data_IF_296099304453
#
_entry.id   IF_296099304453
#
_cell.length_a   1.000
_cell.length_b   1.000
_cell.length_c   1.000
_cell.angle_alpha   90.00
_cell.angle_beta   90.00
_cell.angle_gamma   90.00
#
_symmetry.space_group_name_H-M   'P 1'
#
loop_
_entity.id
_entity.type
_entity.pdbx_description
1 polymer ?
#
# COMPACT_ATOMS: atom_id res chain seq x y z
N UNK A 1 27.86 -17.48 -30.93
CA UNK A 1 26.65 -16.32 -31.33
C UNK A 1 26.16 -17.00 -29.95
N UNK A 2 25.54 -15.55 -29.61
CA UNK A 2 24.37 -15.60 -28.32
C UNK A 2 23.05 -16.24 -29.29
N UNK A 3 22.18 -17.44 -28.49
CA UNK A 3 21.10 -17.25 -29.00
C UNK A 3 20.01 -16.66 -28.42
N UNK A 4 19.92 -15.90 -27.50
CA UNK A 4 19.33 -15.22 -26.64
C UNK A 4 18.31 -14.18 -27.38
N UNK A 5 17.21 -14.62 -27.17
CA UNK A 5 16.23 -13.70 -28.16
C UNK A 5 15.29 -12.69 -26.81
N UNK A 6 15.60 -11.43 -26.82
CA UNK A 6 15.07 -10.88 -26.38
C UNK A 6 13.46 -10.99 -26.18
N UNK A 7 12.98 -11.94 -25.04
CA UNK A 7 11.41 -11.54 -24.44
C UNK A 7 10.64 -10.05 -24.74
N UNK A 8 9.63 -10.36 -25.38
CA UNK A 8 8.79 -8.74 -25.25
C UNK A 8 7.54 -9.08 -24.47
N UNK A 9 7.05 -7.67 -23.93
CA UNK A 9 6.41 -7.15 -22.60
C UNK A 9 4.68 -7.55 -23.49
N UNK A 10 4.03 -8.51 -23.06
CA UNK A 10 2.29 -8.33 -23.44
C UNK A 10 1.64 -6.95 -23.52
N UNK A 11 1.52 -6.25 -24.54
CA UNK A 11 1.04 -5.31 -24.64
C UNK A 11 -0.54 -4.97 -24.39
N UNK A 12 -1.42 -6.40 -24.38
CA UNK A 12 -2.67 -6.35 -24.14
C UNK A 12 -3.16 -5.36 -23.14
N UNK A 13 -4.00 -4.85 -23.24
CA UNK A 13 -4.83 -4.28 -22.46
C UNK A 13 -3.85 -2.40 -21.98
N UNK A 14 -3.15 -2.12 -22.58
CA UNK A 14 -2.09 -1.00 -21.96
C UNK A 14 -2.86 0.10 -22.93
N UNK A 15 -2.02 1.37 -22.72
CA UNK A 15 -1.90 2.62 -23.43
C UNK A 15 -1.78 2.16 -24.60
N UNK A 16 -2.86 2.50 -25.74
CA UNK A 16 -2.42 2.40 -27.17
C UNK A 16 -2.69 1.24 -27.40
N UNK A 17 -2.68 0.30 -26.98
CA UNK A 17 -3.59 -1.41 -27.03
C UNK A 17 -4.79 -1.65 -26.56
N UNK A 18 -5.88 -0.75 -26.60
CA UNK A 18 -6.79 -0.96 -25.88
C UNK A 18 -7.98 -1.56 -27.08
N UNK A 19 -8.67 -2.63 -26.76
CA UNK A 19 -9.68 -3.15 -27.20
C UNK A 19 -11.17 -2.22 -27.20
N UNK A 20 -12.17 -2.07 -28.59
CA UNK A 20 -13.48 -0.96 -27.84
C UNK A 20 -13.97 -1.05 -26.38
N UNK A 21 -13.69 -2.48 -26.43
CA UNK A 21 -14.70 -2.62 -24.71
C UNK A 21 -13.65 -2.57 -23.48
N UNK A 22 -12.27 -2.29 -23.92
CA UNK A 22 -11.61 -2.20 -22.91
C UNK A 22 -11.73 -0.40 -22.56
N UNK A 23 -11.72 0.31 -23.69
CA UNK A 23 -11.71 1.44 -23.79
C UNK A 23 -12.94 2.18 -23.14
N UNK A 24 -13.96 1.29 -23.61
CA UNK A 24 -15.84 1.85 -22.76
C UNK A 24 -15.40 1.46 -21.12
N UNK A 25 -14.85 0.50 -20.51
CA UNK A 25 -14.62 0.06 -19.36
C UNK A 25 -13.70 1.18 -18.63
N UNK A 26 -12.44 1.34 -19.29
CA UNK A 26 -11.76 2.88 -18.79
C UNK A 26 -12.33 3.82 -18.62
N UNK A 27 -13.39 4.39 -19.21
CA UNK A 27 -14.39 5.22 -19.50
C UNK A 27 -15.06 5.30 -18.60
N UNK A 28 -15.63 4.01 -18.48
CA UNK A 28 -16.88 4.10 -16.45
C UNK A 28 -16.22 4.26 -15.64
N UNK A 29 -15.21 3.77 -15.93
CA UNK A 29 -14.30 3.95 -14.48
C UNK A 29 -14.14 5.31 -14.22
N UNK A 30 -13.28 6.18 -15.24
CA UNK A 30 -13.29 7.49 -14.94
C UNK A 30 -14.43 8.22 -14.76
N UNK A 31 -15.74 7.69 -14.86
CA UNK A 31 -17.13 8.61 -14.87
C UNK A 31 -16.84 8.29 -13.15
N UNK A 32 -17.02 7.01 -12.95
CA UNK A 32 -17.54 6.59 -11.40
C UNK A 32 -16.33 7.65 -10.27
N UNK A 33 -15.16 7.65 -10.99
CA UNK A 33 -14.00 8.07 -9.84
C UNK A 33 -14.15 9.93 -9.64
N UNK A 34 -14.43 9.96 -10.97
CA UNK A 34 -15.00 11.76 -10.99
C UNK A 34 -16.18 11.60 -10.12
N UNK A 35 -17.40 11.08 -10.38
CA UNK A 35 -18.34 11.02 -9.19
C UNK A 35 -17.75 11.34 -7.76
N UNK A 36 -16.76 10.26 -7.08
CA UNK A 36 -16.29 10.09 -6.20
C UNK A 36 -15.41 11.48 -5.88
N UNK A 37 -14.79 11.72 -6.35
CA UNK A 37 -13.79 13.50 -6.19
C UNK A 37 -14.92 14.25 -5.97
N UNK A 38 -16.17 14.34 -6.59
CA UNK A 38 -17.02 15.31 -6.38
C UNK A 38 -18.21 15.09 -5.41
N UNK A 39 -17.97 13.99 -4.53
CA UNK A 39 -19.33 13.27 -3.56
C UNK A 39 -19.96 13.37 -3.70
N UNK A 40 -20.33 13.17 -5.23
CA UNK A 40 -21.40 12.43 -5.65
C UNK A 40 -22.13 10.96 -5.81
N UNK A 41 -21.05 10.24 -5.37
CA UNK A 41 -21.01 8.59 -5.18
C UNK A 41 -20.33 8.39 -3.87
N UNK A 42 -21.29 7.79 -2.71
CA UNK A 42 -20.78 7.19 -1.37
C UNK A 42 -19.87 6.16 -1.81
N UNK A 43 -18.89 6.32 -1.17
CA UNK A 43 -17.29 4.91 -0.76
C UNK A 43 -17.30 4.82 0.30
N UNK A 44 -17.06 3.30 0.75
CA UNK A 44 -16.25 3.34 1.86
C UNK A 44 -15.11 4.34 2.01
N UNK A 45 -15.69 5.20 3.42
CA UNK A 45 -14.71 6.07 3.67
C UNK A 45 -13.46 6.09 4.74
N UNK A 46 -14.10 4.72 5.44
CA UNK A 46 -12.85 3.75 6.21
C UNK A 46 -11.29 3.61 6.34
N UNK A 47 -10.63 3.26 6.58
CA UNK A 47 -9.44 2.68 6.33
C UNK A 47 -9.91 1.02 6.65
N UNK A 48 -8.95 0.55 5.71
CA UNK A 48 -9.12 -1.11 5.57
C UNK A 48 -8.39 -1.37 7.02
N UNK A 49 -8.78 -2.34 7.93
CA UNK A 49 -8.35 -2.77 8.95
C UNK A 49 -7.14 -3.31 8.99
N UNK A 50 -6.56 -3.64 7.93
CA UNK A 50 -5.26 -4.12 7.45
C UNK A 50 -4.36 -3.15 7.48
N UNK A 51 -4.71 -1.47 7.43
CA UNK A 51 -3.87 -0.35 7.61
C UNK A 51 -3.21 0.23 9.15
N UNK A 52 -2.19 -0.06 9.21
CA UNK A 52 -1.65 0.13 10.30
C UNK A 52 -1.40 1.19 10.74
N UNK A 53 -1.00 2.26 9.57
CA UNK A 53 -0.78 3.54 9.04
C UNK A 53 0.78 3.89 10.65
N UNK A 54 0.53 5.27 10.56
CA UNK A 54 1.92 5.51 11.86
C UNK A 54 0.99 5.93 12.97
N UNK A 55 -0.42 5.76 13.13
CA UNK A 55 -1.17 5.73 14.41
C UNK A 55 -0.82 4.33 15.13
N UNK A 56 0.80 3.93 15.12
CA UNK A 56 0.68 2.30 15.99
C UNK A 56 0.97 2.72 17.33
N UNK A 57 1.28 4.80 17.85
CA UNK A 57 1.35 4.39 19.23
C UNK A 57 0.95 5.38 19.52
N UNK A 58 -0.27 6.19 19.15
CA UNK A 58 -1.34 7.29 19.49
C UNK A 58 -2.91 6.89 19.58
N UNK A 59 -3.32 5.81 19.65
CA UNK A 59 -4.86 5.69 20.02
C UNK A 59 -4.80 4.33 20.72
N UNK A 60 -4.07 3.68 21.20
CA UNK A 60 -4.21 2.75 22.38
C UNK A 60 -4.01 3.23 23.44
N UNK A 61 -5.43 3.28 24.69
CA UNK A 61 -5.57 3.83 25.68
C UNK A 61 -4.42 2.36 26.29
N UNK A 62 -3.34 3.22 26.90
CA UNK A 62 -2.38 2.39 27.66
C UNK A 62 -2.55 1.35 28.32
N UNK A 63 -2.67 0.20 27.86
CA UNK A 63 -2.86 -1.01 28.67
C UNK A 63 -1.61 -1.42 29.01
N UNK A 64 -0.92 -1.29 30.26
CA UNK A 64 0.25 -1.95 30.79
C UNK A 64 0.21 -3.52 30.16
N UNK A 65 1.79 -3.59 29.37
CA UNK A 65 2.49 -4.97 28.58
C UNK A 65 2.56 -5.78 29.93
N UNK A 66 1.52 -7.06 29.59
CA UNK A 66 1.97 -8.09 30.05
C UNK A 66 2.82 -9.17 29.89
N UNK A 67 3.61 -8.93 30.43
CA UNK A 67 5.02 -9.96 30.19
C UNK A 67 4.82 -11.67 29.32
N UNK A 68 4.74 -11.74 28.27
CA UNK A 68 4.80 -12.71 27.68
C UNK A 68 5.99 -14.18 28.03
N UNK A 69 6.29 -14.73 29.32
CA UNK A 69 7.02 -15.91 29.56
C UNK A 69 6.34 -16.91 28.37
N UNK A 70 7.68 -17.25 27.98
CA UNK A 70 7.56 -18.59 27.08
C UNK A 70 7.29 -19.92 27.98
N UNK A 71 5.81 -20.50 27.53
CA UNK A 71 5.57 -21.82 27.93
C UNK A 71 5.26 -22.51 27.20
N UNK A 72 5.86 -24.13 26.74
CA UNK A 72 5.72 -25.08 25.84
C UNK A 72 5.10 -26.27 26.97
N UNK A 73 4.03 -26.59 26.78
CA UNK A 73 3.49 -27.95 26.96
C UNK A 73 2.15 -27.58 27.82
N UNK A 74 0.88 -28.27 27.81
CA UNK A 74 0.06 -28.47 28.57
C UNK A 74 -1.22 -28.66 28.03
N UNK A 75 -1.89 -29.83 27.93
CA UNK A 75 -3.40 -29.98 27.47
C UNK A 75 -4.12 -30.47 28.57
N UNK A 76 -5.20 -29.74 28.30
CA UNK A 76 -6.35 -29.86 29.34
C UNK A 76 -7.37 -29.43 28.99
N UNK A 77 -8.70 -30.13 29.15
CA UNK A 77 -10.22 -29.47 28.50
C UNK A 77 -10.96 -29.03 30.21
N UNK A 78 -11.45 -27.78 29.81
CA UNK A 78 -13.14 -27.74 30.70
C UNK A 78 -13.53 -26.13 30.43
N UNK A 79 -14.93 -26.55 30.29
CA UNK A 79 -16.36 -26.35 29.74
C UNK A 79 -16.52 -25.24 29.57
N UNK A 80 -17.53 -24.39 29.29
CA UNK A 80 -18.07 -22.93 28.87
C UNK A 80 -18.76 -22.10 29.70
N UNK A 81 -18.81 -21.07 29.45
CA UNK A 81 -19.79 -19.91 29.47
C UNK A 81 -20.22 -18.86 28.95
N UNK A 82 -20.97 -18.41 28.04
CA UNK A 82 -21.23 -17.29 27.06
C UNK A 82 -21.69 -16.41 27.72
N UNK A 83 -20.60 -15.57 27.71
CA UNK A 83 -20.88 -13.85 27.64
C UNK A 83 -20.82 -13.81 26.23
N UNK A 84 -21.92 -13.50 26.20
CA UNK A 84 -22.45 -12.23 25.32
C UNK A 84 -21.40 -10.83 25.39
N UNK A 85 -20.36 -10.38 24.68
CA UNK A 85 -20.00 -9.45 24.58
C UNK A 85 -21.25 -8.87 22.98
N UNK A 86 -22.00 -7.48 23.67
CA UNK A 86 -22.76 -6.98 23.11
C UNK A 86 -21.19 -5.83 22.02
N UNK A 87 -21.11 -6.17 20.79
CA UNK A 87 -20.17 -5.60 19.55
C UNK A 87 -20.97 -4.54 19.93
N UNK A 88 -20.36 -3.41 20.33
CA UNK A 88 -20.71 -2.00 20.24
C UNK A 88 -19.95 -2.06 18.74
N UNK A 89 -20.47 -1.86 17.37
CA UNK A 89 -19.22 -1.48 16.17
C UNK A 89 -19.76 -0.17 16.71
N UNK A 90 -18.78 0.92 16.89
CA UNK A 90 -18.80 1.81 16.83
C UNK A 90 -18.25 2.38 15.47
N UNK A 91 -19.24 2.58 14.60
CA UNK A 91 -19.54 3.12 13.11
C UNK A 91 -17.74 3.71 13.30
N UNK A 92 -16.76 3.08 12.69
CA UNK A 92 -15.48 4.40 12.17
C UNK A 92 -15.64 5.35 11.70
N UNK A 93 -15.70 6.42 11.86
CA UNK A 93 -15.70 7.69 11.77
C UNK A 93 -15.08 7.99 9.91
N UNK A 94 -15.92 8.35 9.38
CA UNK A 94 -15.32 8.74 7.85
C UNK A 94 -14.21 9.59 7.71
N UNK A 95 -12.98 8.80 7.58
CA UNK A 95 -11.49 9.15 7.30
C UNK A 95 -11.40 9.96 6.16
N UNK A 96 -11.77 9.70 5.16
CA UNK A 96 -11.37 10.25 3.77
C UNK A 96 -12.71 10.83 3.16
N UNK A 97 -12.51 11.75 2.35
CA UNK A 97 -13.55 12.52 1.56
C UNK A 97 -13.21 12.23 0.00
N UNK A 98 -13.85 13.02 -0.86
CA UNK A 98 -13.67 12.56 -2.20
C UNK A 98 -12.48 13.52 -2.54
N UNK A 99 -12.37 14.50 -2.11
CA UNK A 99 -11.03 15.36 -2.56
C UNK A 99 -9.81 14.88 -2.43
N UNK A 100 -10.11 14.12 -1.21
CA UNK A 100 -8.27 13.33 -0.38
C UNK A 100 -8.15 12.11 -1.57
N UNK A 101 -9.33 11.77 -1.85
CA UNK A 101 -8.81 10.80 -3.19
C UNK A 101 -8.06 11.25 -3.99
N UNK A 102 -9.18 12.23 -4.35
CA UNK A 102 -8.48 12.93 -5.61
C UNK A 102 -7.08 13.75 -5.56
N UNK A 103 -7.01 14.50 -4.46
CA UNK A 103 -5.33 14.92 -3.98
C UNK A 103 -4.67 13.75 -4.13
N UNK A 104 -4.90 12.36 -3.77
CA UNK A 104 -3.81 11.68 -3.72
C UNK A 104 -3.72 10.69 -4.95
N UNK A 105 -4.71 11.20 -6.16
CA UNK A 105 -4.66 10.35 -7.29
C UNK A 105 -3.51 11.38 -7.75
N UNK A 106 -3.92 12.56 -7.85
CA UNK A 106 -2.99 13.15 -8.94
C UNK A 106 -1.24 12.67 -8.33
N UNK A 107 -1.39 13.21 -6.81
CA UNK A 107 0.23 12.70 -6.37
C UNK A 107 0.80 11.48 -6.66
N UNK A 108 0.30 10.30 -7.18
CA UNK A 108 0.36 9.12 -7.68
C UNK A 108 0.40 8.92 -9.36
N UNK A 109 0.09 10.06 -9.69
CA UNK A 109 0.08 9.88 -11.34
C UNK A 109 1.68 10.44 -11.65
N UNK A 110 1.74 11.82 -10.93
CA UNK A 110 2.98 12.39 -11.20
C UNK A 110 3.41 13.04 -12.62
N UNK A 111 4.17 12.55 -13.17
CA UNK A 111 4.51 12.86 -14.49
C UNK A 111 4.29 11.51 -15.52
N UNK A 112 3.37 10.38 -15.25
CA UNK A 112 2.97 9.24 -15.91
C UNK A 112 1.37 10.04 -16.72
N UNK A 113 0.96 9.15 -17.43
CA UNK A 113 -0.30 8.94 -18.02
C UNK A 113 -1.42 8.54 -16.81
N UNK A 114 -2.30 9.35 -16.80
CA UNK A 114 -3.27 8.86 -15.63
C UNK A 114 -4.30 7.58 -15.89
N UNK A 115 -4.74 7.54 -17.21
CA UNK A 115 -4.91 6.08 -17.55
C UNK A 115 -4.07 5.14 -17.21
N UNK A 116 -2.50 5.09 -17.03
CA UNK A 116 -1.58 3.99 -17.07
C UNK A 116 -1.80 3.61 -15.55
N UNK A 117 -2.36 4.68 -14.30
CA UNK A 117 -2.37 4.11 -12.97
C UNK A 117 -3.89 3.27 -13.19
N UNK A 118 -4.78 3.60 -13.72
CA UNK A 118 -5.85 3.04 -13.47
C UNK A 118 -5.90 1.27 -14.50
N UNK A 119 -5.31 2.12 -15.75
CA UNK A 119 -5.06 0.15 -16.23
C UNK A 119 -4.30 -0.62 -15.28
N UNK A 120 -3.53 -0.38 -14.53
CA UNK A 120 -2.98 -1.44 -13.87
C UNK A 120 -4.11 -1.91 -12.82
N UNK A 121 -4.84 -1.33 -12.21
CA UNK A 121 -6.13 -1.88 -11.57
C UNK A 121 -6.88 -2.28 -11.95
N UNK A 122 -7.39 -1.78 -13.60
CA UNK A 122 -8.15 -2.61 -14.02
C UNK A 122 -8.06 -3.77 -14.62
N UNK A 123 -6.90 -4.21 -15.32
CA UNK A 123 -6.34 -5.87 -15.66
C UNK A 123 -5.92 -6.44 -14.55
N UNK A 124 -5.80 -5.80 -13.09
CA UNK A 124 -5.10 -6.50 -12.19
C UNK A 124 -6.29 -7.49 -11.75
N UNK A 125 -7.92 -6.81 -11.74
CA UNK A 125 -8.92 -7.00 -11.82
C UNK A 125 -9.57 -8.07 -12.90
N UNK A 126 -9.18 -8.25 -13.71
CA UNK A 126 -9.79 -8.90 -14.95
C UNK A 126 -10.66 -7.93 -15.61
N UNK A 127 -10.79 -6.50 -15.55
CA UNK A 127 -12.00 -6.03 -16.31
C UNK A 127 -12.79 -6.20 -15.50
N UNK A 128 -13.13 -6.53 -14.35
CA UNK A 128 -14.44 -6.40 -13.19
C UNK A 128 -14.00 -5.19 -12.73
N UNK A 129 -15.25 -3.76 -13.23
CA UNK A 129 -14.89 -2.84 -12.40
C UNK A 129 -14.87 -2.34 -10.82
N UNK A 130 -16.19 -3.11 -10.29
CA UNK A 130 -16.39 -2.85 -9.12
C UNK A 130 -15.14 -2.92 -8.09
N UNK A 131 -14.53 -4.17 -8.23
CA UNK A 131 -13.26 -5.20 -7.98
C UNK A 131 -12.10 -4.08 -8.25
N UNK A 132 -12.35 -3.90 -8.94
CA UNK A 132 -10.92 -2.49 -8.99
C UNK A 132 -11.22 -1.26 -8.91
N UNK A 133 -12.33 -0.71 -8.42
CA UNK A 133 -12.99 0.33 -7.43
C UNK A 133 -12.40 0.09 -6.02
N UNK A 134 -13.10 -0.76 -6.17
CA UNK A 134 -12.46 -1.55 -4.62
C UNK A 134 -11.03 -1.58 -4.39
N UNK A 135 -10.43 -2.16 -4.91
CA UNK A 135 -8.85 -2.16 -4.70
C UNK A 135 -8.05 -0.75 -5.53
N UNK A 136 -8.42 0.20 -5.56
CA UNK A 136 -8.00 1.62 -6.62
C UNK A 136 -8.28 2.42 -5.27
N UNK A 137 -9.30 1.97 -4.56
CA UNK A 137 -9.68 3.25 -3.63
C UNK A 137 -8.99 2.85 -2.37
N UNK A 138 -8.74 1.85 -2.35
CA UNK A 138 -8.09 0.92 -0.70
C UNK A 138 -6.60 1.26 -1.03
N UNK A 139 -5.80 1.40 -2.01
CA UNK A 139 -4.77 1.71 -2.45
C UNK A 139 -4.25 3.59 -2.51
N UNK A 140 -5.20 4.10 -2.74
CA UNK A 140 -5.27 5.39 -2.13
C UNK A 140 -4.84 5.88 -0.98
N UNK A 141 -6.31 5.39 -0.52
CA UNK A 141 -6.53 5.27 1.36
C UNK A 141 -5.61 4.74 1.70
N UNK A 142 -4.83 3.85 1.57
CA UNK A 142 -3.26 3.66 2.22
C UNK A 142 -2.27 4.30 2.16
N UNK A 143 -1.89 5.31 0.76
CA UNK A 143 -1.07 5.91 0.41
C UNK A 143 -1.09 7.04 1.41
N UNK A 144 -2.25 7.51 2.08
CA UNK A 144 -2.59 8.77 2.90
C UNK A 144 -2.43 8.68 4.23
N UNK A 145 -3.02 7.26 4.67
CA UNK A 145 -2.26 6.72 6.03
C UNK A 145 -0.94 6.47 6.26
N UNK A 146 -0.76 5.80 4.91
CA UNK A 146 0.95 5.51 5.59
C UNK A 146 2.06 6.92 5.19
N UNK A 147 1.32 7.41 4.64
CA UNK A 147 2.28 9.35 4.37
C UNK A 147 3.22 8.97 3.47
N UNK A 148 2.68 8.27 2.37
CA UNK A 148 3.58 8.12 1.31
C UNK A 148 4.11 9.43 0.77
N UNK A 149 3.43 10.36 0.70
CA UNK A 149 3.72 11.86 -0.05
C UNK A 149 5.11 12.27 0.82
N UNK A 150 5.13 12.30 1.99
CA UNK A 150 6.20 12.72 2.70
C UNK A 150 7.61 11.85 2.57
N UNK A 151 7.62 10.56 2.06
CA UNK A 151 8.42 9.53 1.74
C UNK A 151 8.99 10.07 0.47
N UNK A 152 8.64 11.07 -0.61
CA UNK A 152 8.41 11.35 -1.74
C UNK A 152 9.16 13.51 -1.55
N UNK A 153 8.49 14.00 -1.02
CA UNK A 153 8.91 15.26 -0.75
C UNK A 153 9.89 15.11 0.07
N UNK A 154 10.18 14.80 1.14
CA UNK A 154 11.32 14.69 2.02
C UNK A 154 12.58 14.45 1.15
N UNK A 155 13.99 15.49 1.84
CA UNK A 155 15.00 14.69 1.07
C UNK A 155 15.54 13.41 1.85
N UNK A 156 16.63 12.83 1.73
CA UNK A 156 16.95 11.73 2.01
C UNK A 156 17.64 12.43 3.75
N UNK A 157 18.30 13.64 3.83
CA UNK A 157 19.14 14.14 5.07
C UNK A 157 17.59 14.68 6.19
N UNK A 158 16.72 14.78 5.39
CA UNK A 158 15.55 15.38 6.57
C UNK A 158 14.34 13.91 6.84
N UNK A 159 14.61 12.59 5.90
CA UNK A 159 14.62 11.30 6.40
C UNK A 159 15.01 10.96 7.74
N UNK A 160 16.22 11.57 7.42
CA UNK A 160 17.27 10.48 8.18
C UNK A 160 17.10 11.11 9.54
N UNK A 161 16.71 12.66 9.72
CA UNK A 161 16.07 14.00 10.93
C UNK A 161 15.38 13.03 11.45
N UNK A 162 13.84 12.65 10.80
CA UNK A 162 12.95 12.08 11.11
C UNK A 162 12.59 10.62 11.92
N UNK A 163 13.60 9.67 10.74
CA UNK A 163 13.60 8.01 11.30
C UNK A 163 14.82 7.99 11.35
N UNK A 164 15.38 7.75 12.65
CA UNK A 164 16.74 7.40 13.04
C UNK A 164 17.27 6.50 12.27
N UNK A 165 18.65 6.56 11.37
CA UNK A 165 19.22 5.29 10.72
C UNK A 165 18.54 5.29 9.22
N UNK A 166 17.96 6.32 9.04
CA UNK A 166 17.25 5.74 8.16
C UNK A 166 18.17 5.69 6.27
N UNK A 167 19.39 6.47 6.67
CA UNK A 167 20.37 6.36 5.18
C UNK A 167 21.76 5.62 6.11
N UNK A 168 21.14 5.24 7.06
CA UNK A 168 22.62 3.99 7.67
C UNK A 168 21.66 2.91 6.74
N UNK A 169 19.97 2.34 6.77
CA UNK A 169 19.62 1.57 5.99
C UNK A 169 19.74 1.18 4.48
N UNK A 170 20.20 2.33 3.88
CA UNK A 170 20.68 2.12 2.66
C UNK A 170 22.15 2.35 2.59
N UNK A 171 23.28 2.52 3.15
CA UNK A 171 24.38 2.62 3.24
C UNK A 171 25.19 1.20 3.83
N UNK A 172 24.29 0.41 4.43
CA UNK A 172 24.67 -0.97 4.50
C UNK A 172 24.39 -1.97 3.06
N UNK A 173 22.95 -1.17 2.67
CA UNK A 173 22.63 -2.30 1.19
C UNK A 173 21.61 -3.00 1.78
N UNK A 174 20.64 -3.09 2.31
CA UNK A 174 19.96 -3.59 2.94
C UNK A 174 18.95 -3.64 1.62
N UNK A 175 18.37 -2.66 1.29
CA UNK A 175 18.19 -2.73 0.10
C UNK A 175 18.28 -2.25 -1.09
N UNK A 176 18.76 -2.17 -2.65
CA UNK A 176 18.99 -1.22 -3.68
C UNK A 176 18.11 -1.61 -4.89
N UNK A 177 18.33 -0.85 -5.89
CA UNK A 177 17.37 -1.19 -7.40
C UNK A 177 19.29 -1.29 -8.39
N UNK A 178 19.49 -2.91 -8.71
CA UNK A 178 20.44 -2.90 -9.96
C UNK A 178 19.87 -3.39 -10.91
N UNK A 179 20.01 -2.86 -11.93
CA UNK A 179 19.60 -3.23 -13.33
C UNK A 179 18.82 -3.60 -13.54
N UNK A 180 18.12 -4.37 -14.86
CA UNK A 180 16.82 -5.00 -15.47
C UNK A 180 17.38 -6.13 -15.63
N UNK A 181 15.75 -7.08 -15.39
CA UNK A 181 15.68 -8.20 -15.89
C UNK A 181 15.10 -8.03 -17.43
N UNK A 182 15.55 -9.64 -18.25
CA UNK A 182 15.08 -9.80 -19.45
C UNK A 182 13.69 -8.78 -20.16
N UNK A 183 13.03 -8.73 -19.32
CA UNK A 183 11.67 -7.44 -19.65
C UNK A 183 12.15 -6.03 -19.69
N UNK A 184 13.02 -5.75 -19.54
CA UNK A 184 13.13 -4.31 -18.78
C UNK A 184 12.64 -3.98 -17.63
N UNK A 185 12.15 -4.91 -16.68
CA UNK A 185 11.49 -4.44 -15.42
C UNK A 185 13.17 -4.04 -13.84
N UNK A 186 12.68 -3.35 -13.74
CA UNK A 186 13.79 -2.83 -12.78
C UNK A 186 13.87 -3.99 -11.49
N UNK A 187 15.27 -4.38 -11.30
CA UNK A 187 15.55 -5.28 -9.75
C UNK A 187 15.69 -4.85 -8.30
N UNK A 188 14.79 -5.23 -7.95
CA UNK A 188 14.94 -4.68 -6.61
C UNK A 188 15.78 -5.57 -5.66
N UNK A 189 16.79 -5.58 -5.14
CA UNK A 189 17.24 -6.52 -4.50
C UNK A 189 17.45 -6.56 -3.16
N UNK A 190 17.11 -7.05 -1.99
CA UNK A 190 16.86 -7.09 -1.01
C UNK A 190 17.61 -8.34 0.08
N UNK A 191 19.09 -7.75 0.95
CA UNK A 191 19.95 -8.30 1.30
C UNK A 191 19.38 -8.62 3.32
N UNK A 192 18.38 -9.91 2.87
CA UNK A 192 18.31 -10.77 4.68
C UNK A 192 19.16 -10.49 5.56
N UNK A 193 20.38 -11.02 4.99
CA UNK A 193 21.00 -11.34 6.27
C UNK A 193 22.17 -10.36 6.78
N UNK A 194 21.98 -8.84 6.74
CA UNK A 194 22.33 -7.56 7.05
C UNK A 194 21.55 -7.16 7.68
N UNK A 195 19.69 -7.80 8.05
CA UNK A 195 19.07 -7.47 9.23
C UNK A 195 19.06 -7.30 10.29
N UNK A 196 19.04 -6.88 11.06
CA UNK A 196 19.30 -6.96 12.35
C UNK A 196 17.91 -6.73 13.04
N UNK A 197 16.98 -7.17 13.95
CA UNK A 197 15.93 -5.95 14.80
C UNK A 197 16.61 -5.39 15.54
N UNK A 198 17.58 -5.14 16.20
CA UNK A 198 17.31 -4.42 17.19
C UNK A 198 18.45 -3.10 16.89
N UNK A 199 19.77 -3.01 15.64
CA UNK A 199 19.80 -2.14 14.72
C UNK A 199 19.26 -0.67 15.09
N UNK A 200 17.73 -0.48 14.61
CA UNK A 200 17.30 0.43 14.38
C UNK A 200 15.66 0.04 14.65
N UNK A 201 15.26 1.40 14.75
CA UNK A 201 13.62 1.33 15.21
C UNK A 201 12.88 0.59 14.29
N UNK A 202 11.91 -0.19 14.71
CA UNK A 202 10.47 -0.59 13.79
C UNK A 202 9.76 0.21 13.00
N UNK A 203 10.28 1.67 13.03
CA UNK A 203 9.32 2.07 12.08
C UNK A 203 10.57 2.90 10.66
N UNK A 204 11.72 2.95 11.51
CA UNK A 204 12.55 3.54 10.17
C UNK A 204 12.65 2.23 9.10
N UNK A 205 12.64 0.77 9.82
CA UNK A 205 12.35 0.21 8.58
C UNK A 205 11.11 -0.07 8.23
N UNK A 206 10.21 0.02 8.44
CA UNK A 206 9.11 0.20 7.73
C UNK A 206 9.21 1.07 6.53
N UNK A 207 9.58 2.74 7.49
CA UNK A 207 9.41 3.87 5.76
C UNK A 207 10.35 3.33 4.90
N UNK A 208 11.79 2.80 5.10
CA UNK A 208 12.74 2.39 4.40
C UNK A 208 12.33 1.46 3.54
N UNK A 209 11.75 0.81 3.79
CA UNK A 209 11.00 -0.63 2.69
C UNK A 209 9.88 0.39 1.92
N UNK A 210 9.33 1.26 2.20
CA UNK A 210 8.18 1.86 1.24
C UNK A 210 8.90 2.82 0.45
N UNK A 211 10.08 3.46 0.67
CA UNK A 211 11.07 3.99 -0.08
C UNK A 211 11.22 3.74 -0.58
#
# INVERSE_FOLDING_TARGET
>A
MSTYVQPVAPTEGRLGHLTPEQTEKLQQFWVRLYDIFDGKTQFDQTAPSSFKGQNRDDDAPATPAAEKKSGWFGRGKAAETPKEKAVEVAVPAPRFSGADIQKAFWKLTMMDHPDLIILKFIRARKWNLDDAMKMFLNALKWRIVERIDELIELSDSELDEKYPKFIEQMRIGKGYLRGADPLGRPMSVVNTRLHHKNDQPPETIHRFTLY
#
